data_IF_763571451162
#
_entry.id   IF_763571451162
#
_cell.length_a   1.000
_cell.length_b   1.000
_cell.length_c   1.000
_cell.angle_alpha   90.00
_cell.angle_beta   90.00
_cell.angle_gamma   90.00
#
_symmetry.space_group_name_H-M   'P 1'
#
loop_
_entity.id
_entity.type
_entity.pdbx_description
1 polymer ?
#
# COMPACT_ATOMS: atom_id res chain seq x y z
N UNK A 1 -17.48 2.85 0.93
CA UNK A 1 -17.80 3.01 0.27
C UNK A 1 -16.45 2.63 -0.68
N UNK A 2 -17.30 2.40 -2.41
CA UNK A 2 -16.24 1.95 -3.49
C UNK A 2 -16.40 3.33 -4.22
N UNK A 3 -15.49 3.66 -4.64
CA UNK A 3 -15.45 4.32 -5.57
C UNK A 3 -14.58 4.44 -7.04
N UNK A 4 -15.10 4.30 -7.98
CA UNK A 4 -14.32 4.02 -9.38
C UNK A 4 -14.31 5.26 -9.90
N UNK A 5 -12.98 5.67 -10.07
CA UNK A 5 -12.31 6.67 -10.96
C UNK A 5 -11.73 6.25 -12.29
N UNK A 6 -12.44 7.06 -13.27
CA UNK A 6 -11.78 7.20 -14.75
C UNK A 6 -10.39 7.91 -15.10
N UNK A 7 -9.29 7.53 -15.26
CA UNK A 7 -8.61 8.30 -16.01
C UNK A 7 -9.06 9.66 -17.20
N UNK A 8 -8.63 10.88 -17.18
CA UNK A 8 -9.30 11.26 -18.09
C UNK A 8 -8.55 11.39 -19.59
N UNK A 9 -9.01 12.06 -20.48
CA UNK A 9 -8.53 11.97 -21.85
C UNK A 9 -7.18 12.22 -22.27
N UNK A 10 -6.34 13.25 -21.47
CA UNK A 10 -5.34 13.56 -21.79
C UNK A 10 -4.23 12.50 -21.20
N UNK A 11 -4.60 11.88 -19.74
CA UNK A 11 -4.37 10.67 -19.00
C UNK A 11 -4.43 9.10 -19.83
N UNK A 12 -5.50 9.44 -20.35
CA UNK A 12 -5.69 8.14 -21.08
C UNK A 12 -5.03 8.00 -22.81
N UNK A 13 -4.44 8.91 -23.38
CA UNK A 13 -3.43 9.03 -24.25
C UNK A 13 -1.85 8.86 -23.62
N UNK A 14 -1.63 9.24 -22.94
CA UNK A 14 -0.50 8.94 -22.25
C UNK A 14 -0.44 7.69 -22.16
N UNK A 15 -1.44 6.65 -21.54
CA UNK A 15 -1.25 5.87 -21.64
C UNK A 15 -1.25 4.86 -22.45
N UNK A 16 -2.52 5.05 -23.61
CA UNK A 16 -1.91 4.32 -24.94
C UNK A 16 -0.97 4.74 -25.68
N UNK A 17 -0.58 6.15 -25.66
CA UNK A 17 1.22 6.13 -26.27
C UNK A 17 2.01 4.79 -25.50
N UNK A 18 2.16 5.41 -24.21
CA UNK A 18 3.21 4.71 -23.35
C UNK A 18 3.18 2.94 -23.48
N UNK A 19 1.63 2.35 -23.58
CA UNK A 19 1.67 0.84 -24.29
C UNK A 19 2.05 0.78 -25.08
N UNK A 20 2.34 1.54 -26.44
CA UNK A 20 2.76 1.27 -27.60
C UNK A 20 4.61 0.92 -27.46
N UNK A 21 4.81 1.33 -26.65
CA UNK A 21 6.21 1.62 -26.37
C UNK A 21 6.64 0.41 -25.61
N UNK A 22 5.65 0.16 -24.94
CA UNK A 22 6.25 -1.22 -23.92
C UNK A 22 5.93 -2.39 -24.86
N UNK A 23 4.75 -2.57 -25.96
CA UNK A 23 4.92 -3.31 -26.54
C UNK A 23 6.06 -3.78 -27.86
N UNK A 24 6.40 -2.72 -28.08
CA UNK A 24 7.99 -2.64 -28.85
C UNK A 24 9.41 -3.24 -28.17
N UNK A 25 9.36 -2.88 -26.85
CA UNK A 25 10.63 -3.45 -26.26
C UNK A 25 10.17 -4.44 -25.34
N UNK A 26 8.65 -5.15 -25.44
CA UNK A 26 8.37 -6.37 -25.08
C UNK A 26 8.22 -7.77 -26.01
N UNK A 27 8.13 -6.98 -27.22
CA UNK A 27 8.65 -7.95 -28.87
C UNK A 27 10.21 -9.01 -28.90
N UNK A 28 10.83 -8.59 -28.32
CA UNK A 28 12.30 -9.86 -28.19
C UNK A 28 11.82 -10.40 -27.04
N UNK A 29 11.24 -10.28 -26.21
CA UNK A 29 11.02 -10.76 -24.60
C UNK A 29 10.12 -12.07 -25.15
N UNK A 30 9.19 -11.72 -26.15
CA UNK A 30 7.97 -12.54 -26.17
C UNK A 30 8.17 -13.52 -27.77
N UNK A 31 9.51 -13.29 -28.10
CA UNK A 31 9.75 -13.88 -29.12
C UNK A 31 10.50 -15.04 -28.86
N UNK A 32 11.33 -15.17 -27.34
CA UNK A 32 12.14 -16.17 -26.78
C UNK A 32 11.20 -16.63 -25.89
N UNK A 33 9.75 -16.54 -25.81
CA UNK A 33 9.01 -17.07 -24.75
C UNK A 33 9.47 -16.92 -23.41
N UNK A 34 10.05 -15.71 -22.71
CA UNK A 34 10.34 -15.03 -22.10
C UNK A 34 8.93 -13.92 -21.02
N UNK A 35 8.29 -13.85 -22.16
CA UNK A 35 7.21 -12.87 -21.56
C UNK A 35 5.91 -13.42 -22.58
N UNK A 36 5.30 -13.67 -21.42
CA UNK A 36 3.51 -14.20 -22.60
C UNK A 36 3.24 -12.57 -22.97
N UNK A 37 1.79 -13.04 -23.77
CA UNK A 37 1.26 -11.68 -24.63
C UNK A 37 0.62 -11.09 -23.48
N UNK A 38 0.69 -10.14 -22.79
CA UNK A 38 0.11 -9.29 -21.88
C UNK A 38 -0.31 -7.94 -22.38
N UNK A 39 -2.03 -7.26 -21.92
CA UNK A 39 -2.20 -6.46 -21.80
C UNK A 39 -1.10 -5.29 -21.33
N UNK A 40 -1.00 -4.63 -21.61
CA UNK A 40 0.53 -3.16 -21.12
C UNK A 40 0.08 -2.67 -20.02
N UNK A 41 -1.50 -2.18 -20.32
CA UNK A 41 -2.09 -2.01 -18.80
C UNK A 41 -1.92 -2.64 -17.95
N UNK A 42 -2.15 -3.62 -17.59
CA UNK A 42 -2.00 -5.27 -16.40
C UNK A 42 -0.81 -5.30 -15.77
N UNK A 43 0.29 -4.96 -16.83
CA UNK A 43 2.10 -5.57 -16.85
C UNK A 43 2.65 -4.89 -15.27
N UNK A 44 3.20 -6.01 -14.66
CA UNK A 44 3.87 -5.48 -13.14
C UNK A 44 4.86 -5.72 -13.62
N UNK A 45 6.02 -4.85 -12.80
CA UNK A 45 7.27 -4.89 -13.03
C UNK A 45 7.63 -6.45 -11.92
N UNK A 46 6.87 -6.99 -10.93
CA UNK A 46 7.20 -8.16 -10.65
C UNK A 46 7.03 -9.48 -11.11
N UNK A 47 5.67 -9.27 -12.09
CA UNK A 47 5.69 -10.55 -12.70
C UNK A 47 6.60 -10.71 -13.69
N UNK A 48 7.17 -9.12 -14.79
CA UNK A 48 8.36 -9.55 -15.85
C UNK A 48 9.67 -10.70 -15.26
N UNK A 49 9.90 -9.87 -13.57
CA UNK A 49 11.29 -10.23 -13.12
C UNK A 49 11.03 -11.74 -12.30
N UNK A 50 9.49 -12.07 -12.08
CA UNK A 50 9.68 -13.28 -11.94
C UNK A 50 9.69 -13.97 -13.42
N UNK A 51 9.13 -13.69 -14.24
CA UNK A 51 9.04 -14.41 -15.45
C UNK A 51 10.70 -14.51 -15.96
N UNK A 52 11.21 -13.69 -15.95
CA UNK A 52 12.89 -13.59 -15.89
C UNK A 52 13.83 -14.98 -14.86
N UNK A 53 13.15 -15.11 -14.10
CA UNK A 53 13.81 -15.37 -12.54
C UNK A 53 13.44 -17.41 -13.54
N UNK A 54 12.72 -17.34 -13.93
CA UNK A 54 12.03 -19.18 -14.86
C UNK A 54 13.56 -19.85 -14.80
N UNK A 55 13.48 -20.88 -14.41
CA UNK A 55 15.03 -22.17 -15.11
C UNK A 55 15.03 -21.76 -16.61
N UNK A 56 13.60 -21.96 -17.62
CA UNK A 56 13.84 -21.80 -18.95
C UNK A 56 14.36 -20.43 -19.36
N UNK A 57 13.81 -19.19 -18.92
CA UNK A 57 14.27 -17.90 -18.99
C UNK A 57 15.54 -17.90 -18.40
N UNK A 58 16.23 -18.47 -17.80
CA UNK A 58 17.47 -18.16 -17.50
C UNK A 58 18.35 -18.99 -18.42
N UNK A 59 18.14 -19.92 -18.87
CA UNK A 59 18.74 -20.51 -20.02
C UNK A 59 18.94 -19.95 -21.69
N UNK A 60 17.67 -19.34 -21.63
CA UNK A 60 17.47 -18.21 -22.64
C UNK A 60 19.28 -17.01 -22.40
N UNK A 61 18.49 -16.74 -21.43
CA UNK A 61 19.45 -15.16 -20.78
C UNK A 61 20.91 -15.47 -21.09
N UNK A 62 21.16 -16.98 -20.96
CA UNK A 62 22.66 -16.99 -20.90
C UNK A 62 23.27 -17.19 -22.16
N UNK A 63 22.26 -17.48 -23.31
CA UNK A 63 22.08 -17.36 -24.81
C UNK A 63 22.30 -16.13 -25.76
N UNK A 64 21.10 -15.39 -25.00
CA UNK A 64 20.92 -13.83 -25.24
C UNK A 64 20.79 -13.03 -24.08
N UNK A 65 22.62 -12.97 -23.86
CA UNK A 65 22.90 -12.03 -22.62
C UNK A 65 22.24 -10.60 -22.74
N UNK A 66 22.10 -9.76 -23.91
CA UNK A 66 21.44 -8.47 -24.48
C UNK A 66 20.25 -8.13 -24.11
N UNK A 67 19.14 -9.46 -23.77
CA UNK A 67 18.16 -9.35 -23.21
C UNK A 67 17.50 -9.04 -22.13
N UNK A 68 18.38 -9.48 -21.20
CA UNK A 68 18.73 -8.75 -19.80
C UNK A 68 18.54 -7.46 -19.79
N UNK A 69 18.77 -6.32 -20.50
CA UNK A 69 18.73 -5.25 -20.83
C UNK A 69 17.56 -4.81 -20.44
N UNK A 70 16.45 -5.40 -21.51
CA UNK A 70 14.87 -5.44 -22.07
C UNK A 70 14.02 -5.83 -21.12
N UNK A 71 14.37 -6.86 -20.18
CA UNK A 71 14.33 -7.19 -18.48
C UNK A 71 13.60 -6.05 -17.51
N UNK A 72 15.07 -5.72 -17.78
CA UNK A 72 15.10 -4.55 -16.61
C UNK A 72 14.52 -2.71 -16.95
N UNK A 73 14.36 -2.87 -18.62
CA UNK A 73 14.07 -1.78 -19.00
C UNK A 73 12.33 -2.17 -18.79
N UNK A 74 11.95 -3.05 -19.05
CA UNK A 74 10.44 -3.81 -19.34
C UNK A 74 10.20 -3.28 -17.77
N UNK A 75 10.71 -3.81 -16.79
CA UNK A 75 9.94 -3.74 -15.39
C UNK A 75 10.18 -2.40 -14.59
N UNK A 76 11.01 -1.42 -15.29
CA UNK A 76 10.73 -0.40 -15.59
C UNK A 76 9.41 0.25 -15.83
N UNK A 77 9.36 0.31 -17.25
CA UNK A 77 8.11 0.34 -17.91
C UNK A 77 6.77 0.08 -17.23
N UNK A 78 6.72 -0.76 -16.81
CA UNK A 78 5.79 -1.91 -15.75
C UNK A 78 5.55 -0.88 -15.23
N UNK A 79 6.38 -0.55 -14.13
CA UNK A 79 6.21 0.29 -13.09
C UNK A 79 5.68 1.56 -13.36
N UNK A 80 6.00 2.93 -13.94
CA UNK A 80 6.10 3.77 -14.81
C UNK A 80 4.22 3.54 -15.33
N UNK A 81 3.59 2.65 -15.90
CA UNK A 81 2.35 2.44 -16.42
C UNK A 81 1.95 2.23 -15.26
N UNK A 82 2.47 1.81 -13.93
CA UNK A 82 1.33 1.68 -12.53
C UNK A 82 1.19 2.65 -11.80
N UNK A 83 2.49 4.19 -12.03
CA UNK A 83 1.95 5.03 -11.49
C UNK A 83 0.67 6.09 -12.37
N UNK A 84 1.04 5.96 -13.59
CA UNK A 84 0.14 7.07 -14.17
C UNK A 84 -1.51 6.13 -14.16
N UNK A 85 -1.34 4.98 -14.03
CA UNK A 85 -2.97 4.29 -14.26
C UNK A 85 -3.80 4.33 -12.72
N UNK A 86 -3.10 4.39 -11.30
CA UNK A 86 -3.54 3.95 -10.60
C UNK A 86 -2.68 5.07 -9.18
N UNK A 87 -1.52 5.98 -9.54
CA UNK A 87 -0.88 6.19 -8.43
C UNK A 87 -1.12 7.82 -8.44
N UNK A 88 0.05 7.88 -9.49
CA UNK A 88 0.38 9.93 -9.61
C UNK A 88 1.05 9.81 -10.96
N UNK A 89 0.23 10.66 -11.96
CA UNK A 89 0.54 11.15 -13.03
C UNK A 89 2.19 12.36 -13.09
N UNK A 90 2.16 13.09 -12.12
CA UNK A 90 3.47 13.86 -11.66
C UNK A 90 4.59 12.84 -11.61
N UNK A 91 4.75 11.54 -10.65
CA UNK A 91 5.68 10.49 -10.66
C UNK A 91 5.89 10.09 -11.42
N UNK A 92 4.70 9.50 -12.89
CA UNK A 92 5.24 9.26 -13.95
C UNK A 92 5.65 9.84 -14.72
N UNK A 93 5.31 11.45 -14.93
CA UNK A 93 5.83 12.32 -15.93
C UNK A 93 7.69 12.35 -15.72
N UNK A 94 7.82 12.49 -14.01
CA UNK A 94 9.23 12.59 -13.44
C UNK A 94 10.12 11.58 -13.57
N UNK A 95 9.89 10.33 -13.78
CA UNK A 95 10.34 9.18 -14.25
C UNK A 95 10.88 9.20 -15.55
N UNK A 96 9.74 9.38 -16.40
CA UNK A 96 10.12 9.30 -17.78
C UNK A 96 11.03 10.35 -18.70
N UNK A 97 10.77 11.55 -17.20
CA UNK A 97 11.48 12.44 -17.98
C UNK A 97 13.48 12.34 -17.52
N UNK A 98 13.48 12.00 -16.13
CA UNK A 98 14.70 11.22 -15.99
C UNK A 98 15.53 10.37 -16.60
N UNK A 99 14.01 9.67 -17.42
CA UNK A 99 15.17 8.39 -17.71
C UNK A 99 15.42 8.23 -18.50
N UNK A 100 14.53 9.31 -19.86
CA UNK A 100 14.94 9.14 -21.20
C UNK A 100 14.33 10.60 -21.77
N UNK A 101 14.27 11.64 -20.78
CA UNK A 101 13.74 12.98 -21.19
C UNK A 101 15.32 13.66 -21.76
N UNK A 102 15.28 14.93 -22.66
CA UNK A 102 16.46 15.26 -23.23
C UNK A 102 17.39 15.83 -22.15
N UNK A 103 17.23 15.88 -20.75
CA UNK A 103 18.32 16.03 -20.40
C UNK A 103 18.62 15.02 -19.49
N UNK A 104 18.64 13.74 -19.52
CA UNK A 104 18.69 12.16 -19.39
C UNK A 104 20.38 12.29 -19.73
N UNK A 105 21.19 13.07 -19.29
CA UNK A 105 22.59 12.72 -19.29
C UNK A 105 23.49 11.58 -19.37
N UNK A 106 23.96 11.09 -19.69
CA UNK A 106 25.38 10.07 -19.74
C UNK A 106 24.45 8.74 -19.63
N UNK A 107 23.31 8.63 -20.54
CA UNK A 107 22.44 7.34 -20.73
C UNK A 107 23.20 7.00 -21.91
N UNK A 108 23.13 5.71 -22.60
CA UNK A 108 23.27 5.67 -23.99
C UNK A 108 21.59 5.49 -24.67
N UNK A 109 21.64 6.09 -25.85
CA UNK A 109 20.85 5.98 -26.36
C UNK A 109 19.97 5.06 -26.68
N UNK A 110 19.02 4.97 -26.01
CA UNK A 110 17.58 3.67 -26.35
C UNK A 110 16.68 3.70 -28.03
N UNK A 111 17.17 2.67 -27.98
CA UNK A 111 16.73 2.05 -29.50
C UNK A 111 15.05 2.36 -30.25
N UNK A 112 14.17 2.39 -28.62
CA UNK A 112 12.79 1.94 -28.63
C UNK A 112 12.32 3.70 -28.09
N UNK A 113 13.05 3.97 -26.81
CA UNK A 113 13.29 5.03 -26.27
C UNK A 113 13.84 6.55 -27.02
N UNK A 114 13.40 6.96 -28.47
CA UNK A 114 14.51 7.95 -28.24
C UNK A 114 13.75 8.73 -29.27
N UNK A 115 14.39 9.72 -29.87
CA UNK A 115 13.79 10.77 -30.63
C UNK A 115 13.69 10.46 -31.66
N UNK A 116 14.11 9.57 -32.77
CA UNK A 116 13.95 8.92 -33.62
C UNK A 116 12.43 8.45 -34.08
N UNK A 117 11.90 7.97 -32.57
CA UNK A 117 10.49 7.20 -32.56
C UNK A 117 9.25 7.78 -32.39
N UNK A 118 8.84 7.89 -33.72
CA UNK A 118 7.54 9.14 -33.46
C UNK A 118 6.47 9.04 -32.12
N UNK A 119 6.11 7.84 -31.94
CA UNK A 119 5.64 7.27 -30.95
C UNK A 119 6.18 8.11 -29.33
N UNK A 120 7.53 7.66 -28.90
CA UNK A 120 8.15 8.35 -27.97
C UNK A 120 8.22 10.04 -28.07
N UNK A 121 8.10 10.42 -29.36
CA UNK A 121 7.70 12.02 -29.69
C UNK A 121 6.74 12.84 -29.14
N UNK A 122 5.70 11.93 -29.67
CA UNK A 122 4.17 12.03 -28.96
C UNK A 122 3.91 11.26 -27.43
N UNK A 123 4.49 10.98 -27.12
CA UNK A 123 4.31 10.94 -25.57
C UNK A 123 5.44 11.50 -24.52
N UNK A 124 6.26 12.69 -25.69
CA UNK A 124 6.47 13.45 -24.46
C UNK A 124 6.12 14.73 -24.80
N UNK A 125 5.80 15.08 -26.27
CA UNK A 125 4.63 15.85 -26.26
C UNK A 125 3.07 16.09 -25.32
N UNK A 126 2.94 15.06 -25.47
CA UNK A 126 1.84 14.96 -24.08
C UNK A 126 2.27 14.93 -22.21
N UNK A 127 3.68 14.42 -22.41
CA UNK A 127 3.83 14.84 -21.04
C UNK A 127 4.18 16.29 -20.71
N UNK A 128 4.47 17.10 -21.62
CA UNK A 128 5.07 18.43 -21.73
C UNK A 128 3.63 19.27 -21.41
N UNK A 129 2.74 18.63 -22.45
CA UNK A 129 1.33 19.43 -21.76
C UNK A 129 0.40 18.82 -20.67
N UNK A 130 0.78 18.28 -19.84
CA UNK A 130 0.39 17.56 -18.58
C UNK A 130 1.16 18.58 -17.67
N UNK A 131 2.48 18.48 -17.80
CA UNK A 131 3.36 18.93 -16.99
C UNK A 131 3.25 20.68 -16.86
N UNK A 132 2.36 21.40 -17.88
CA UNK A 132 2.31 23.08 -18.64
C UNK A 132 1.12 23.18 -17.46
N UNK A 133 -0.11 21.91 -17.56
CA UNK A 133 -1.20 21.99 -16.56
C UNK A 133 -1.38 21.64 -15.25
N UNK A 134 -1.12 22.86 -13.87
CA UNK A 134 -0.78 21.89 -12.93
C UNK A 134 -2.47 21.22 -12.55
N UNK A 135 -3.69 21.30 -12.99
CA UNK A 135 -4.99 20.09 -13.21
C UNK A 135 -4.67 18.98 -13.18
N UNK A 136 -4.12 18.73 -14.34
CA UNK A 136 -3.53 17.75 -15.34
C UNK A 136 -2.50 16.84 -14.58
N UNK A 137 -1.72 17.23 -14.19
CA UNK A 137 -0.50 16.96 -13.24
C UNK A 137 -0.73 16.01 -11.82
N UNK A 138 -2.18 16.66 -11.08
CA UNK A 138 -2.91 16.20 -10.48
C UNK A 138 -3.96 14.96 -10.50
N UNK A 139 -3.45 13.39 -10.72
CA UNK A 139 -4.25 12.26 -10.66
C UNK A 139 -5.76 12.42 -10.62
N UNK A 140 -6.54 11.62 -11.26
CA UNK A 140 -7.96 11.95 -11.28
C UNK A 140 -8.21 11.18 -9.60
N UNK A 141 -8.04 10.04 -9.26
CA UNK A 141 -7.58 9.55 -7.45
C UNK A 141 -7.42 10.78 -6.78
N UNK A 142 -6.38 11.31 -7.11
CA UNK A 142 -5.97 12.36 -5.69
C UNK A 142 -7.12 13.68 -5.71
N UNK A 143 -7.75 13.72 -6.58
CA UNK A 143 -8.56 14.81 -7.06
C UNK A 143 -10.04 14.35 -6.16
N UNK A 144 -10.34 12.97 -6.61
CA UNK A 144 -11.49 12.39 -5.68
C UNK A 144 -11.42 12.05 -4.68
N UNK A 145 -10.40 11.78 -4.14
CA UNK A 145 -9.64 11.18 -2.82
C UNK A 145 -10.01 12.95 -2.16
N UNK A 146 -9.53 14.51 -2.49
CA UNK A 146 -9.16 15.95 -1.82
C UNK A 146 -11.28 15.75 -1.69
N UNK A 147 -11.61 15.74 -2.53
CA UNK A 147 -13.33 15.93 -2.65
C UNK A 147 -14.48 14.72 -1.65
N UNK A 148 -13.66 14.09 -0.89
CA UNK A 148 -14.31 13.20 0.03
C UNK A 148 -13.47 14.03 1.15
N UNK A 149 -12.09 14.06 1.33
CA UNK A 149 -12.03 14.43 2.50
C UNK A 149 -12.56 16.02 2.57
N UNK A 150 -12.76 16.82 1.93
CA UNK A 150 -13.54 18.24 1.85
C UNK A 150 -14.73 18.11 2.22
N UNK A 151 -15.60 17.04 1.83
CA UNK A 151 -17.20 16.77 2.41
C UNK A 151 -17.37 16.49 3.58
N UNK A 152 -16.31 15.35 4.15
CA UNK A 152 -16.10 14.81 5.63
C UNK A 152 -16.07 16.04 6.16
N UNK A 153 -14.56 16.62 6.00
CA UNK A 153 -14.50 18.36 7.55
C UNK A 153 -15.82 18.86 6.74
N UNK A 154 -16.13 19.28 5.99
CA UNK A 154 -17.55 20.61 5.84
C UNK A 154 -18.47 19.61 6.45
N UNK A 155 -18.64 18.82 6.93
CA UNK A 155 -19.85 18.74 7.88
C UNK A 155 -19.16 18.26 9.45
N UNK A 156 -18.13 18.50 9.99
CA UNK A 156 -17.54 18.39 11.16
C UNK A 156 -17.53 19.72 11.41
N UNK A 157 -19.24 20.36 11.95
CA UNK A 157 -18.79 21.70 12.78
C UNK A 157 -17.96 21.90 14.41
N UNK A 158 -17.42 20.72 14.85
CA UNK A 158 -16.73 20.53 16.00
C UNK A 158 -15.36 21.08 16.37
N UNK A 159 -14.85 20.64 14.26
CA UNK A 159 -13.35 20.28 14.26
C UNK A 159 -12.89 19.04 14.84
N UNK A 160 -13.23 18.18 15.36
CA UNK A 160 -12.84 16.55 16.23
C UNK A 160 -12.53 15.73 15.66
N UNK A 161 -13.55 15.63 14.10
CA UNK A 161 -12.96 14.25 13.72
C UNK A 161 -11.32 14.50 12.73
N UNK A 162 -11.01 12.75 12.50
CA UNK A 162 -9.70 12.98 12.14
C UNK A 162 -9.96 11.54 10.70
N UNK A 163 -8.91 12.08 9.87
CA UNK A 163 -9.11 10.71 9.00
C UNK A 163 -7.78 9.81 8.47
N UNK A 164 -7.68 9.25 7.83
CA UNK A 164 -6.31 8.39 7.51
C UNK A 164 -6.80 7.80 5.97
N UNK A 165 -5.75 8.18 5.53
CA UNK A 165 -5.22 7.99 4.33
C UNK A 165 -4.28 7.01 3.89
N UNK A 166 -4.22 5.28 3.06
CA UNK A 166 -3.73 4.36 2.92
C UNK A 166 -2.64 4.72 1.46
N UNK A 167 -1.97 4.75 1.60
CA UNK A 167 -1.30 4.88 0.56
C UNK A 167 -0.15 3.88 -0.19
N UNK A 168 -0.07 2.89 -0.68
CA UNK A 168 1.35 2.13 -0.97
C UNK A 168 2.99 2.46 -1.58
N UNK A 169 2.98 3.86 -1.99
CA UNK A 169 4.00 4.59 -2.48
C UNK A 169 4.22 5.51 -2.03
N UNK A 170 5.53 5.31 -1.30
CA UNK A 170 6.15 6.53 -0.76
C UNK A 170 6.08 7.81 -1.34
N UNK A 171 6.50 7.92 -2.13
CA UNK A 171 6.40 9.37 -3.05
C UNK A 171 5.48 9.68 -3.50
N UNK A 172 4.37 8.82 -3.34
CA UNK A 172 2.55 9.43 -3.49
C UNK A 172 2.32 10.01 -1.98
N UNK A 173 2.51 9.88 -1.34
CA UNK A 173 2.13 10.08 0.30
C UNK A 173 2.99 11.66 0.60
N UNK A 174 4.31 11.69 -0.71
CA UNK A 174 4.36 13.30 0.18
C UNK A 174 3.42 13.77 -0.86
N UNK A 175 2.95 13.43 -2.39
CA UNK A 175 2.31 14.70 -3.31
C UNK A 175 1.08 14.53 -2.53
N UNK A 176 0.52 13.79 -1.68
CA UNK A 176 -0.72 13.64 -1.06
C UNK A 176 -0.78 14.47 0.27
N UNK A 177 -0.30 14.59 1.04
CA UNK A 177 -0.07 15.80 1.77
C UNK A 177 0.66 16.90 1.26
N UNK A 178 1.10 17.45 0.03
CA UNK A 178 1.19 18.98 -0.66
C UNK A 178 0.12 19.57 -1.08
N UNK A 179 -0.41 18.30 -1.59
CA UNK A 179 -2.05 18.88 -2.43
C UNK A 179 -2.96 19.18 -0.68
N UNK A 180 -3.06 18.32 -0.23
CA UNK A 180 -4.01 18.70 1.03
C UNK A 180 -3.25 19.38 1.66
N UNK A 181 -2.30 19.94 2.23
CA UNK A 181 -1.62 21.14 2.80
C UNK A 181 -2.09 22.47 2.27
N UNK A 182 -1.92 22.35 1.06
CA UNK A 182 -2.20 23.46 -0.50
C UNK A 182 -3.70 23.61 -0.80
N UNK A 183 -4.46 22.25 0.07
CA UNK A 183 -5.97 22.95 -0.42
C UNK A 183 -6.46 23.23 1.18
N UNK A 184 -5.77 23.38 2.44
CA UNK A 184 -6.48 24.24 3.51
C UNK A 184 -6.36 22.82 4.82
N UNK A 185 -6.20 21.69 4.30
CA UNK A 185 -6.60 20.79 5.12
C UNK A 185 -5.15 20.34 5.45
N UNK A 186 -4.82 20.14 7.11
CA UNK A 186 -3.65 19.95 8.32
C UNK A 186 -3.18 18.63 7.69
N UNK A 187 -2.66 18.09 7.12
CA UNK A 187 -2.00 16.50 6.63
C UNK A 187 -0.62 16.67 7.20
N UNK A 188 -0.51 15.44 7.93
CA UNK A 188 0.99 14.56 7.76
C UNK A 188 1.36 13.35 7.49
N UNK A 189 2.55 13.21 6.76
CA UNK A 189 3.53 11.51 6.15
C UNK A 189 3.05 10.86 7.39
N UNK A 190 3.24 9.46 6.92
CA UNK A 190 3.46 8.49 8.48
C UNK A 190 3.93 7.46 7.77
N UNK A 191 5.66 7.29 7.34
CA UNK A 191 6.15 6.30 6.42
C UNK A 191 7.23 6.08 7.63
N UNK A 192 7.90 4.39 6.80
CA UNK A 192 8.85 3.54 7.46
C UNK A 192 9.40 3.99 7.25
N UNK A 193 10.57 3.81 8.27
CA UNK A 193 12.14 4.27 8.51
C UNK A 193 12.92 3.57 7.10
N UNK A 194 13.06 2.70 6.53
CA UNK A 194 13.39 2.59 5.08
C UNK A 194 13.79 4.17 4.73
N UNK A 195 14.98 4.76 3.83
CA UNK A 195 14.85 5.37 2.60
C UNK A 195 14.41 4.96 1.71
N UNK A 196 14.14 5.89 0.72
CA UNK A 196 13.83 5.90 -0.56
C UNK A 196 14.19 6.13 -1.88
N UNK A 197 14.17 5.83 -3.18
CA UNK A 197 15.30 5.04 -4.09
C UNK A 197 15.62 6.58 -4.39
N UNK A 198 15.55 7.81 -4.22
CA UNK A 198 15.70 8.82 -4.30
C UNK A 198 16.55 9.53 -3.14
N UNK A 199 16.55 8.98 -1.74
CA UNK A 199 17.32 9.04 -0.91
C UNK A 199 16.99 9.96 0.33
N UNK A 200 15.62 9.97 0.44
CA UNK A 200 14.80 10.31 1.42
C UNK A 200 14.70 9.67 2.49
N UNK A 201 15.11 10.19 3.13
CA UNK A 201 15.35 9.40 4.63
C UNK A 201 13.86 9.03 5.44
N UNK A 202 13.11 7.55 5.80
CA UNK A 202 12.33 7.53 6.31
C UNK A 202 12.34 8.14 8.38
N UNK A 203 11.03 8.06 8.31
CA UNK A 203 10.78 8.30 9.74
C UNK A 203 11.46 7.86 10.65
N UNK A 204 12.42 8.04 11.48
CA UNK A 204 12.71 7.15 12.87
C UNK A 204 11.33 6.81 13.93
N UNK A 205 11.80 6.04 14.63
CA UNK A 205 10.58 5.51 15.65
C UNK A 205 10.40 6.55 15.99
N UNK A 206 11.28 7.38 16.91
CA UNK A 206 10.61 8.46 17.63
C UNK A 206 10.00 9.78 16.80
N UNK A 207 10.51 9.82 15.46
CA UNK A 207 10.19 10.60 14.78
C UNK A 207 8.23 9.97 14.71
N UNK A 208 8.04 8.72 14.35
CA UNK A 208 6.94 8.19 14.53
C UNK A 208 5.41 8.51 15.49
N UNK A 209 6.59 8.02 16.54
CA UNK A 209 5.86 8.59 17.88
C UNK A 209 5.10 9.72 18.17
N UNK A 210 6.20 10.67 17.87
CA UNK A 210 6.34 12.08 17.44
C UNK A 210 4.70 12.75 16.93
N UNK A 211 4.95 11.75 15.41
CA UNK A 211 3.37 11.91 14.76
C UNK A 211 2.10 11.59 15.22
N UNK A 212 2.39 10.92 15.77
CA UNK A 212 1.00 10.05 16.24
C UNK A 212 0.65 10.62 17.50
N UNK A 213 1.25 11.29 18.00
CA UNK A 213 1.14 11.96 19.42
C UNK A 213 0.65 13.50 19.26
N UNK A 214 0.73 13.92 17.87
CA UNK A 214 0.67 14.92 17.27
C UNK A 214 -0.18 15.25 16.88
N UNK A 215 -0.89 14.01 16.16
CA UNK A 215 -2.22 14.03 15.52
C UNK A 215 -3.60 13.35 16.43
N UNK A 216 -2.73 12.43 17.64
CA UNK A 216 -3.60 12.77 18.56
C UNK A 216 -4.41 14.09 19.22
N UNK A 217 -3.44 15.00 19.44
CA UNK A 217 -3.49 16.04 19.96
C UNK A 217 -4.42 16.98 19.03
N UNK A 218 -4.76 16.54 17.97
CA UNK A 218 -5.73 17.13 16.60
C UNK A 218 -4.54 18.22 16.49
N UNK A 219 -3.37 18.45 15.97
CA UNK A 219 -2.92 18.72 15.27
C UNK A 219 -2.76 18.76 13.80
N UNK A 220 -2.58 17.97 13.55
CA UNK A 220 -3.27 17.53 12.10
C UNK A 220 -4.43 16.38 12.21
N UNK A 221 -5.03 16.65 10.76
CA UNK A 221 -6.81 15.99 10.92
C UNK A 221 -6.50 15.17 9.79
N UNK A 222 -5.56 14.97 9.08
CA UNK A 222 -4.98 13.95 8.09
C UNK A 222 -4.12 12.94 8.22
N UNK A 223 -3.83 11.67 9.00
CA UNK A 223 -2.71 11.21 8.50
C UNK A 223 -2.52 10.30 7.30
N UNK A 224 -1.34 10.70 6.75
CA UNK A 224 -1.16 9.66 5.06
C UNK A 224 -0.13 9.01 5.59
N UNK A 225 -0.75 7.65 5.76
CA UNK A 225 0.15 6.35 5.94
C UNK A 225 0.24 5.40 4.74
N UNK A 226 1.75 4.66 4.85
CA UNK A 226 1.98 3.62 4.08
C UNK A 226 1.46 2.34 4.61
N UNK A 227 2.34 1.32 4.67
CA UNK A 227 1.21 -0.24 4.91
C UNK A 227 1.78 0.11 6.65
N UNK A 228 2.73 0.76 7.34
CA UNK A 228 3.36 0.89 8.62
C UNK A 228 1.69 1.17 9.31
N UNK A 229 0.95 2.07 8.92
CA UNK A 229 -0.22 2.42 9.73
C UNK A 229 -1.01 1.25 9.47
N UNK A 230 -0.94 0.38 9.16
CA UNK A 230 -1.80 -0.97 9.40
C UNK A 230 -1.83 -2.03 10.26
N UNK A 231 -0.81 -1.89 10.87
CA UNK A 231 -0.36 -3.15 12.13
C UNK A 231 -0.05 -2.46 13.34
N UNK A 232 0.74 -2.60 14.45
CA UNK A 232 1.51 -2.79 15.49
C UNK A 232 1.72 -1.00 16.34
N UNK A 233 1.12 0.24 16.04
CA UNK A 233 0.68 0.99 16.84
C UNK A 233 -0.18 1.92 16.67
N UNK A 234 -0.80 1.92 18.48
CA UNK A 234 -1.60 2.90 18.82
C UNK A 234 -1.93 4.33 18.24
N UNK A 235 -2.45 4.37 16.94
CA UNK A 235 -2.57 5.75 16.29
C UNK A 235 -4.06 6.16 17.12
N UNK A 236 -5.06 5.54 17.94
CA UNK A 236 -6.39 5.90 17.73
C UNK A 236 -6.91 5.86 16.81
N UNK A 237 -8.40 6.50 16.91
CA UNK A 237 -9.48 6.07 16.56
C UNK A 237 -9.63 6.84 15.82
N UNK A 238 -9.71 6.86 14.11
CA UNK A 238 -10.30 8.22 13.14
C UNK A 238 -11.46 7.69 12.65
N UNK A 239 -12.44 9.19 12.25
CA UNK A 239 -13.72 8.88 11.65
C UNK A 239 -13.85 8.52 10.15
N UNK A 240 -12.29 8.34 9.33
CA UNK A 240 -12.40 8.65 8.15
C UNK A 240 -12.13 7.95 7.49
N UNK A 241 -11.70 6.46 6.82
CA UNK A 241 -10.28 5.93 6.59
C UNK A 241 -10.74 6.07 4.67
N UNK A 242 -9.64 6.51 4.15
CA UNK A 242 -9.76 6.46 2.52
C UNK A 242 -8.24 5.67 1.99
N UNK A 243 -8.66 4.35 1.23
CA UNK A 243 -7.73 3.90 0.65
C UNK A 243 -7.42 4.25 -0.47
N UNK A 244 -6.63 4.48 -0.70
CA UNK A 244 -6.14 5.30 -2.03
C UNK A 244 -5.84 4.51 -2.72
N UNK A 245 -5.59 2.94 -2.13
CA UNK A 245 -5.27 2.01 -3.44
C UNK A 245 -5.80 1.10 -2.74
N UNK A 246 -6.44 -0.10 -3.89
CA UNK A 246 -7.19 -1.39 -3.35
C UNK A 246 -6.24 -2.29 -3.49
N UNK A 247 -6.22 -2.62 -1.80
CA UNK A 247 -5.13 -3.99 -1.33
C UNK A 247 -5.95 -5.23 -2.26
N UNK A 248 -4.66 -6.04 -2.66
CA UNK A 248 -4.95 -7.69 -2.54
C UNK A 248 -5.15 -8.53 -1.53
N UNK A 249 -4.14 -7.96 -0.87
CA UNK A 249 -4.18 -9.00 0.60
C UNK A 249 -5.47 -8.28 1.09
N UNK A 250 -6.58 -9.64 1.58
CA UNK A 250 -7.56 -9.24 2.55
C UNK A 250 -7.19 -8.74 3.89
N UNK A 251 -6.19 -9.53 4.48
CA UNK A 251 -5.70 -9.05 5.95
C UNK A 251 -5.40 -7.99 6.02
N UNK A 252 -4.42 -7.54 5.46
CA UNK A 252 -4.73 -6.23 4.92
C UNK A 252 -5.07 -4.81 4.96
N UNK A 253 -6.09 -5.61 4.16
CA UNK A 253 -7.36 -4.49 3.88
C UNK A 253 -8.30 -4.57 5.42
N UNK A 254 -8.40 -5.81 6.25
CA UNK A 254 -9.17 -5.41 7.36
C UNK A 254 -8.08 -4.91 8.27
N UNK A 255 -7.29 -4.67 8.55
CA UNK A 255 -6.18 -4.03 9.62
C UNK A 255 -6.38 -2.47 9.26
N UNK A 256 -6.50 -2.25 7.92
CA UNK A 256 -6.84 -0.93 7.48
C UNK A 256 -8.32 -0.43 8.19
N UNK A 257 -9.03 -0.95 7.62
CA UNK A 257 -10.83 -0.48 7.96
C UNK A 257 -10.75 -0.77 9.35
N UNK A 258 -10.11 -2.31 10.37
CA UNK A 258 -9.80 -1.91 11.59
C UNK A 258 -9.09 -0.51 12.79
N UNK A 259 -8.92 0.31 12.19
CA UNK A 259 -8.73 1.66 13.07
C UNK A 259 -9.73 2.49 12.91
N UNK A 260 -10.98 2.66 12.38
CA UNK A 260 -12.44 2.82 12.37
C UNK A 260 -13.47 2.46 12.91
N UNK A 261 -14.34 2.46 13.75
CA UNK A 261 -15.47 1.94 13.82
C UNK A 261 -15.56 1.36 15.38
N UNK A 262 -15.21 1.71 16.31
CA UNK A 262 -14.31 1.19 17.41
C UNK A 262 -15.34 1.71 18.47
N UNK A 263 -15.33 3.17 18.52
CA UNK A 263 -16.22 3.68 19.55
C UNK A 263 -17.37 4.31 19.09
N UNK A 264 -17.22 4.85 17.92
CA UNK A 264 -17.97 5.70 17.11
C UNK A 264 -18.38 4.98 15.82
N UNK A 265 -19.47 5.42 14.67
CA UNK A 265 -19.57 5.08 13.79
C UNK A 265 -18.60 5.60 12.71
N UNK A 266 -17.95 4.72 11.67
CA UNK A 266 -16.99 5.46 11.24
C UNK A 266 -17.31 4.84 9.34
N UNK A 267 -16.17 5.58 8.63
CA UNK A 267 -16.47 5.33 7.27
C UNK A 267 -14.76 5.31 6.32
N UNK A 268 -15.45 4.12 5.65
CA UNK A 268 -14.36 3.30 4.99
C UNK A 268 -14.67 3.90 3.48
N UNK A 269 -13.89 5.02 2.50
CA UNK A 269 -14.08 5.10 1.11
C UNK A 269 -12.37 4.16 0.58
N UNK A 270 -12.68 3.20 -0.64
CA UNK A 270 -11.84 2.66 -1.52
C UNK A 270 -12.06 3.18 -2.96
N UNK A 271 -10.65 3.92 -3.06
CA UNK A 271 -10.79 4.69 -4.47
C UNK A 271 -10.18 3.39 -5.24
N UNK A 272 -11.06 3.37 -5.97
CA UNK A 272 -9.86 2.09 -7.33
C UNK A 272 -10.36 3.19 -8.81
N UNK A 273 -9.52 2.69 -9.24
CA UNK A 273 -9.17 2.11 -11.02
C UNK A 273 -9.78 1.42 -11.73
N UNK A 274 -10.76 1.58 -13.03
CA UNK A 274 -11.04 0.55 -13.47
C UNK A 274 -9.49 -0.42 -14.09
N UNK A 275 -10.02 -1.22 -13.98
CA UNK A 275 -9.28 -2.65 -14.62
C UNK A 275 -8.57 -3.42 -13.42
N UNK A 276 -7.40 -2.96 -13.30
CA UNK A 276 -6.79 -3.75 -12.35
C UNK A 276 -6.65 -3.83 -10.89
N UNK A 277 -7.15 -2.69 -10.33
CA UNK A 277 -7.70 -2.52 -9.21
C UNK A 277 -8.87 -3.09 -8.74
N UNK A 278 -9.76 -2.78 -9.64
CA UNK A 278 -10.60 -3.46 -9.74
C UNK A 278 -10.78 -4.97 -9.60
N UNK A 279 -10.18 -5.70 -10.25
CA UNK A 279 -10.05 -6.89 -10.27
C UNK A 279 -9.16 -7.49 -8.88
N UNK A 280 -7.92 -6.69 -8.41
CA UNK A 280 -7.47 -7.28 -7.12
C UNK A 280 -8.73 -6.65 -6.04
N UNK A 281 -9.75 -6.10 -6.24
CA UNK A 281 -10.33 -6.30 -5.23
C UNK A 281 -11.49 -7.59 -4.85
N UNK A 282 -11.71 -7.55 -6.13
CA UNK A 282 -13.06 -8.54 -6.41
C UNK A 282 -11.85 -9.91 -5.40
N UNK A 283 -11.10 -10.04 -6.28
CA UNK A 283 -9.89 -11.17 -5.50
C UNK A 283 -9.65 -11.51 -4.21
N UNK A 284 -9.90 -9.95 -3.28
CA UNK A 284 -9.72 -9.97 -2.43
C UNK A 284 -10.34 -10.72 -1.41
N UNK A 285 -11.71 -10.11 -1.78
CA UNK A 285 -13.18 -10.77 -2.00
C UNK A 285 -13.14 -12.17 -1.63
N UNK A 286 -12.90 -12.04 -2.48
CA UNK A 286 -13.08 -13.76 -2.89
C UNK A 286 -12.24 -14.94 -2.27
N UNK A 287 -11.13 -14.55 -2.17
CA UNK A 287 -9.83 -15.21 -1.04
C UNK A 287 -10.45 -14.82 0.21
N UNK A 288 -10.80 -13.72 0.84
CA UNK A 288 -11.38 -13.49 1.93
C UNK A 288 -12.29 -14.78 2.28
N UNK A 289 -13.56 -14.96 1.76
CA UNK A 289 -14.72 -15.81 1.51
C UNK A 289 -14.18 -17.11 1.79
N UNK A 290 -13.06 -17.47 1.21
CA UNK A 290 -12.71 -19.05 1.03
C UNK A 290 -12.50 -18.77 2.27
N UNK A 291 -11.09 -18.60 2.82
CA UNK A 291 -10.76 -18.60 3.77
C UNK A 291 -11.73 -18.73 5.32
N UNK A 292 -12.51 -17.88 4.72
CA UNK A 292 -13.83 -18.00 6.23
C UNK A 292 -14.92 -19.29 5.70
N UNK A 293 -15.11 -19.61 4.45
CA UNK A 293 -15.28 -21.19 4.55
C UNK A 293 -14.67 -22.49 4.77
N UNK A 294 -13.18 -22.28 4.67
CA UNK A 294 -12.54 -23.44 5.33
C UNK A 294 -12.23 -23.89 6.72
N UNK A 295 -12.22 -22.22 7.58
CA UNK A 295 -12.27 -22.58 8.72
C UNK A 295 -14.04 -22.87 9.28
N UNK A 296 -14.94 -22.26 8.75
CA UNK A 296 -15.93 -22.91 9.17
C UNK A 296 -16.50 -24.44 9.02
N UNK A 297 -16.00 -24.88 7.84
CA UNK A 297 -15.79 -26.28 7.49
C UNK A 297 -15.09 -27.23 8.29
N UNK A 298 -13.89 -26.83 8.82
CA UNK A 298 -12.68 -27.28 9.44
C UNK A 298 -11.98 -28.92 9.04
N UNK A 299 -12.97 -29.62 8.32
CA UNK A 299 -12.54 -30.64 7.59
C UNK A 299 -10.93 -30.72 7.14
N UNK A 300 -10.76 -29.38 6.87
CA UNK A 300 -9.25 -29.54 5.92
C UNK A 300 -7.78 -29.12 6.96
N UNK A 301 -8.63 -28.12 8.13
CA UNK A 301 -7.32 -28.34 9.67
C UNK A 301 -7.37 -29.98 10.16
N UNK A 302 -6.02 -30.42 10.09
CA UNK A 302 -5.44 -31.14 11.03
C UNK A 302 -5.04 -30.60 11.60
N UNK A 303 -5.54 -30.77 12.98
CA UNK A 303 -5.41 -30.35 14.78
C UNK A 303 -4.84 -31.50 15.27
N UNK A 304 -3.90 -31.09 16.50
CA UNK A 304 -2.61 -31.86 17.13
C UNK A 304 -3.63 -32.74 17.98
N UNK A 305 -3.88 -34.05 17.76
CA UNK A 305 -4.88 -34.79 19.02
C UNK A 305 -3.60 -34.43 20.09
N UNK A 306 -2.56 -35.18 20.17
CA UNK A 306 -1.67 -34.88 21.71
C UNK A 306 -1.43 -34.10 22.19
N UNK A 307 -1.95 -33.14 21.88
CA UNK A 307 -1.66 -31.91 22.68
C UNK A 307 -2.67 -32.25 24.31
N UNK A 308 -2.66 -32.12 25.22
CA UNK A 308 -2.99 -31.74 26.56
C UNK A 308 -4.35 -31.11 26.21
N UNK A 309 -5.43 -31.18 26.56
CA UNK A 309 -6.93 -30.59 26.89
C UNK A 309 -6.52 -29.67 28.38
N UNK A 310 -7.08 -28.45 28.22
CA UNK A 310 -7.11 -27.33 28.88
C UNK A 310 -8.30 -28.10 30.05
N UNK A 311 -9.41 -28.25 29.47
CA UNK A 311 -10.57 -28.39 29.98
C UNK A 311 -10.97 -30.23 30.36
N UNK A 312 -10.75 -30.63 31.32
CA UNK A 312 -10.86 -32.11 31.69
C UNK A 312 -11.66 -32.43 31.26
N UNK A 313 -11.65 -34.51 31.02
CA UNK A 313 -12.62 -34.59 29.98
C UNK A 313 -14.16 -34.50 30.83
N UNK A 314 -14.22 -34.51 32.17
CA UNK A 314 -15.49 -34.68 32.60
C UNK A 314 -16.28 -33.49 32.77
N UNK A 315 -15.85 -32.71 31.96
CA UNK A 315 -16.23 -30.98 32.07
C UNK A 315 -16.59 -31.04 30.72
N UNK A 316 -18.48 -31.27 30.61
CA UNK A 316 -18.79 -30.48 29.12
C UNK A 316 -19.44 -29.46 29.00
N UNK A 317 -19.01 -28.05 28.52
CA UNK A 317 -19.20 -27.10 28.59
C UNK A 317 -20.61 -26.87 28.06
N UNK A 318 -21.31 -26.14 28.82
CA UNK A 318 -23.02 -26.22 27.65
C UNK A 318 -22.65 -24.09 27.85
N UNK A 319 -23.57 -24.00 26.78
CA UNK A 319 -23.69 -22.40 26.57
C UNK A 319 -25.22 -21.86 27.44
N UNK A 320 -24.95 -21.23 28.17
CA UNK A 320 -25.45 -20.81 29.08
C UNK A 320 -26.09 -19.17 28.80
N UNK A 321 -27.35 -18.98 28.33
CA UNK A 321 -27.47 -17.45 28.09
C UNK A 321 -27.72 -17.11 29.17
N UNK A 322 -26.89 -15.78 29.80
CA UNK A 322 -27.18 -15.33 30.59
C UNK A 322 -26.94 -13.27 30.27
N UNK A 323 -27.93 -12.50 30.89
CA UNK A 323 -28.07 -11.67 30.44
C UNK A 323 -26.66 -10.99 31.58
N UNK A 324 -26.16 -9.85 31.35
CA UNK A 324 -25.03 -9.40 31.48
C UNK A 324 -25.49 -8.10 31.72
N UNK A 325 -25.68 -7.60 32.98
CA UNK A 325 -25.73 -6.65 33.57
C UNK A 325 -24.68 -5.05 33.46
N UNK A 326 -24.13 -4.67 32.46
CA UNK A 326 -23.19 -3.61 32.39
C UNK A 326 -23.64 -2.48 33.47
N UNK A 327 -22.69 -2.69 34.66
CA UNK A 327 -22.68 -1.26 35.54
C UNK A 327 -22.90 -0.18 35.09
N UNK A 328 -23.08 0.80 35.16
CA UNK A 328 -22.67 2.55 33.93
C UNK A 328 -20.95 2.44 34.76
N UNK A 329 -20.87 2.57 33.95
CA UNK A 329 -18.95 3.03 33.50
C UNK A 329 -18.77 3.85 34.50
N UNK A 330 -17.72 3.71 35.57
CA UNK A 330 -17.29 4.92 36.75
C UNK A 330 -16.14 5.21 36.34
N UNK A 331 -16.05 6.15 35.76
CA UNK A 331 -14.34 6.90 35.40
C UNK A 331 -14.01 7.05 36.91
N UNK A 332 -13.87 7.04 37.82
CA UNK A 332 -13.35 6.71 39.33
C UNK A 332 -12.69 5.60 39.74
N UNK A 333 -13.41 5.02 39.61
CA UNK A 333 -12.17 3.24 39.66
C UNK A 333 -11.33 2.97 38.75
N UNK A 334 -10.95 3.66 37.65
CA UNK A 334 -9.95 3.43 36.54
C UNK A 334 -8.69 4.45 37.75
N UNK A 335 -9.16 4.78 38.43
CA UNK A 335 -8.22 5.92 39.49
C UNK A 335 -7.44 4.94 40.16
N UNK A 336 -8.58 4.00 40.99
CA UNK A 336 -8.14 3.63 42.46
C UNK A 336 -7.88 2.05 41.88
N UNK A 337 -7.52 1.43 40.77
CA UNK A 337 -7.05 0.22 40.07
C UNK A 337 -5.14 0.55 39.72
N UNK A 338 -5.00 1.84 39.51
CA UNK A 338 -3.88 2.31 39.75
C UNK A 338 -2.92 1.20 41.14
N UNK A 339 -3.16 0.44 41.51
CA UNK A 339 -2.27 -0.19 42.42
C UNK A 339 -1.29 -0.99 41.71
N UNK A 340 0.15 -0.15 42.51
CA UNK A 340 1.54 -0.16 41.85
C UNK A 340 1.89 -1.90 41.13
N UNK A 341 1.92 -1.65 40.24
CA UNK A 341 2.64 -3.00 39.27
C UNK A 341 3.78 -3.61 40.63
N UNK A 342 3.84 -4.87 40.56
CA UNK A 342 4.58 -5.81 41.40
C UNK A 342 6.38 -5.25 41.33
N UNK A 343 7.20 -4.72 41.84
CA UNK A 343 8.46 -4.29 41.09
C UNK A 343 8.68 -5.68 40.81
N UNK A 344 9.55 -5.80 39.75
CA UNK A 344 10.11 -6.79 38.67
C UNK A 344 11.52 -7.49 39.43
N UNK A 345 11.44 -8.14 40.25
CA UNK A 345 12.15 -8.67 40.87
C UNK A 345 13.36 -9.22 40.02
N UNK A 346 14.62 -8.62 39.64
CA UNK A 346 15.64 -9.17 39.04
C UNK A 346 15.94 -10.63 39.12
N UNK A 347 15.81 -11.37 38.04
CA UNK A 347 16.48 -12.57 37.82
C UNK A 347 17.98 -12.33 38.67
N UNK A 348 18.03 -13.67 39.58
CA UNK A 348 19.35 -13.45 40.01
C UNK A 348 20.34 -14.42 39.05
N UNK A 349 21.35 -14.10 38.39
CA UNK A 349 22.05 -14.77 37.80
C UNK A 349 22.70 -15.94 38.27
N UNK A 350 22.04 -17.19 38.36
CA UNK A 350 22.30 -18.39 38.41
C UNK A 350 24.10 -18.92 38.18
N UNK A 351 25.04 -19.01 38.96
CA UNK A 351 26.42 -19.29 38.88
C UNK A 351 26.35 -20.38 38.13
N UNK A 352 26.87 -20.76 36.81
CA UNK A 352 27.23 -21.89 36.12
C UNK A 352 27.92 -22.76 37.08
N UNK A 353 27.03 -23.97 37.15
CA UNK A 353 27.68 -25.72 37.47
C UNK A 353 28.89 -26.06 36.24
N UNK A 354 30.17 -26.14 36.14
CA UNK A 354 30.53 -26.70 34.76
C UNK A 354 29.82 -28.01 34.33
N UNK A 355 30.10 -28.34 33.24
CA UNK A 355 28.79 -29.71 32.49
C UNK A 355 29.58 -30.56 32.70
N UNK A 356 29.76 -31.69 33.59
CA UNK A 356 30.52 -33.18 33.23
C UNK A 356 31.08 -33.63 32.20
N UNK A 357 32.27 -33.35 31.58
CA UNK A 357 32.73 -34.49 30.49
C UNK A 357 32.05 -35.80 30.37
N UNK A 358 31.34 -36.29 29.50
CA UNK A 358 30.86 -37.89 29.31
C UNK A 358 32.25 -38.29 28.61
N UNK A 359 32.45 -39.71 28.93
CA UNK A 359 33.27 -40.42 28.39
C UNK A 359 32.74 -40.95 27.38
#
# INVERSE_FOLDING_TARGET
>A
DLVRVTLSEPHEALRSAWASLILKVAEPLQKHGILQSHDPAHLRAFAVRASAAAPFAQSILRQHPYLRGSIHKMAIMAQNMQYLNEQSVRVFCDRVMESWGPDARGKKQDKVLNSSNPAFNDLMKGIERVRANPFLLVHPKMRKMLQVLKIHFARDTAHTTRAMVFCSFREVVHEIVDLLTSSGIRATPFIGQASDAKGHRGLTQRQQEQVIRTFQEGKFQVLVATSIGEEGLDIGEVDLIVCYDAVRDSVRGLQRIGRTGRIRDGRVVVLMTAGREESNWTQSKESYKNVQRLVRTANTIALYTDVTRLMPLHIKPEPVMCEVEQPPFDATMLRQTKVRAPKRVKPQARRGQPIPKGE
#
